data_IF_383584861517
#
_entry.id   IF_383584861517
#
_cell.length_a   1.000
_cell.length_b   1.000
_cell.length_c   1.000
_cell.angle_alpha   90.00
_cell.angle_beta   90.00
_cell.angle_gamma   90.00
#
_symmetry.space_group_name_H-M   'P 1'
#
loop_
_entity.id
_entity.type
_entity.pdbx_description
1 polymer ?
#
# COMPACT_ATOMS: atom_id res chain seq x y z
N UNK A 1 -4.66 -3.35 22.02
CA UNK A 1 -5.44 -2.17 21.32
C UNK A 1 -3.91 -1.98 20.29
N UNK A 2 -4.57 -1.67 18.97
CA UNK A 2 -3.59 -1.24 17.87
C UNK A 2 -4.19 0.38 17.26
N UNK A 3 -2.94 0.95 17.21
CA UNK A 3 -3.07 2.72 16.30
C UNK A 3 -3.02 2.01 15.18
N UNK A 4 -3.55 2.42 14.13
CA UNK A 4 -3.73 2.35 12.97
C UNK A 4 -4.02 4.04 12.13
N UNK A 5 -3.43 4.30 11.10
CA UNK A 5 -3.59 5.34 10.01
C UNK A 5 -5.23 5.49 10.15
N UNK A 6 -5.68 6.98 9.76
CA UNK A 6 -7.02 6.96 9.38
C UNK A 6 -7.33 6.48 8.25
N UNK A 7 -6.19 6.22 7.37
CA UNK A 7 -6.64 5.32 6.08
C UNK A 7 -7.03 4.28 6.29
N UNK A 8 -6.50 3.81 7.24
CA UNK A 8 -6.26 1.85 7.09
C UNK A 8 -7.85 1.96 8.08
N UNK A 9 -7.96 3.04 9.30
CA UNK A 9 -9.28 2.57 9.68
C UNK A 9 -10.21 2.88 9.05
N UNK A 10 -10.57 3.48 7.85
CA UNK A 10 -11.59 3.57 6.87
C UNK A 10 -11.42 2.60 5.98
N UNK A 11 -10.72 1.95 5.91
CA UNK A 11 -10.52 0.79 4.78
C UNK A 11 -10.75 -0.35 5.07
N UNK A 12 -10.53 -0.46 6.72
CA UNK A 12 -11.47 -1.73 7.43
C UNK A 12 -12.89 -1.84 7.46
N UNK A 13 -13.38 -0.29 8.02
CA UNK A 13 -14.64 0.06 8.22
C UNK A 13 -15.17 -0.31 6.81
N UNK A 14 -14.80 -0.06 5.59
CA UNK A 14 -15.79 -0.38 4.46
C UNK A 14 -15.42 -1.89 4.23
N UNK A 15 -14.30 -2.37 4.41
CA UNK A 15 -14.66 -4.08 4.53
C UNK A 15 -15.07 -4.93 5.42
N UNK A 16 -15.63 -4.08 6.54
CA UNK A 16 -16.45 -4.76 7.49
C UNK A 16 -15.90 -5.74 8.66
N UNK A 17 -14.43 -5.57 8.17
CA UNK A 17 -12.95 -5.84 9.26
C UNK A 17 -13.42 -5.52 10.35
N UNK A 18 -13.62 -6.18 11.49
CA UNK A 18 -13.01 -6.02 12.83
C UNK A 18 -11.52 -6.05 13.30
N UNK A 19 -11.04 -4.41 13.20
CA UNK A 19 -9.43 -4.91 13.98
C UNK A 19 -8.64 -6.16 14.61
N UNK A 20 -10.00 -6.58 16.01
CA UNK A 20 -9.00 -7.51 16.41
C UNK A 20 -9.01 -9.23 15.77
N UNK A 21 -9.88 -9.11 14.57
CA UNK A 21 -9.70 -10.25 13.79
C UNK A 21 -8.53 -10.64 13.02
N UNK A 22 -7.82 -9.43 12.83
CA UNK A 22 -6.30 -9.17 11.88
C UNK A 22 -5.64 -9.44 12.94
N UNK A 23 -5.55 -8.66 14.54
CA UNK A 23 -4.88 -9.18 15.53
C UNK A 23 -4.41 -10.48 15.56
N UNK A 24 -5.30 -10.95 15.77
CA UNK A 24 -5.76 -12.40 16.31
C UNK A 24 -5.28 -13.07 15.10
N UNK A 25 -5.11 -13.17 13.85
CA UNK A 25 -4.12 -13.44 12.59
C UNK A 25 -3.25 -13.52 12.76
N UNK A 26 -2.51 -12.24 13.39
CA UNK A 26 -0.79 -11.71 13.47
C UNK A 26 -0.27 -12.78 14.52
N UNK A 27 -1.02 -12.53 15.63
CA UNK A 27 -0.75 -13.45 16.60
C UNK A 27 -0.66 -15.02 16.57
N UNK A 28 -1.54 -15.38 15.89
CA UNK A 28 -1.23 -17.08 15.09
C UNK A 28 -0.13 -16.98 14.56
N UNK A 29 0.66 -15.92 13.34
CA UNK A 29 1.03 -16.32 12.69
C UNK A 29 2.73 -15.97 14.06
N UNK A 30 2.93 -15.17 14.37
CA UNK A 30 3.65 -15.12 15.40
C UNK A 30 4.11 -16.64 15.72
N UNK A 31 3.22 -16.65 16.60
CA UNK A 31 2.79 -18.07 17.50
C UNK A 31 3.77 -19.26 16.35
N UNK A 32 2.93 -19.28 15.50
CA UNK A 32 3.85 -19.96 13.91
C UNK A 32 5.33 -19.86 13.30
N UNK A 33 5.93 -18.93 13.89
CA UNK A 33 7.04 -18.31 13.77
C UNK A 33 7.49 -18.21 12.56
N UNK A 34 6.10 -17.52 11.64
CA UNK A 34 6.18 -16.83 10.45
C UNK A 34 6.05 -15.21 10.79
N UNK A 35 6.20 -15.07 11.49
CA UNK A 35 6.37 -13.33 11.39
C UNK A 35 5.01 -13.12 11.80
N UNK A 36 5.12 -11.40 11.73
CA UNK A 36 3.84 -10.34 12.92
C UNK A 36 3.30 -10.04 10.98
N UNK A 37 3.14 -10.54 9.99
CA UNK A 37 3.09 -10.14 8.78
C UNK A 37 2.11 -10.86 7.77
N UNK A 38 0.74 -10.08 7.28
CA UNK A 38 -0.29 -10.83 6.45
C UNK A 38 0.05 -10.42 4.96
N UNK A 39 1.07 -11.02 4.58
CA UNK A 39 1.09 -10.68 3.02
C UNK A 39 0.37 -12.09 2.27
N UNK A 40 0.01 -11.56 1.06
CA UNK A 40 -1.05 -12.77 0.59
C UNK A 40 -2.34 -13.34 1.26
N UNK A 41 -2.32 -12.97 2.42
CA UNK A 41 -3.84 -13.42 3.08
C UNK A 41 -5.04 -12.46 2.26
N UNK A 42 -6.24 -13.79 3.26
CA UNK A 42 -7.31 -13.31 3.32
C UNK A 42 -7.84 -11.60 3.52
N UNK A 43 -6.92 -10.94 4.63
CA UNK A 43 -7.73 -9.61 5.06
C UNK A 43 -6.99 -8.84 3.69
N UNK A 44 -5.62 -8.92 3.05
CA UNK A 44 -5.05 -8.11 2.00
C UNK A 44 -5.88 -7.94 0.75
N UNK A 45 -6.23 -9.11 0.50
CA UNK A 45 -7.44 -9.48 -0.82
C UNK A 45 -8.65 -8.95 -0.21
N UNK A 46 -9.30 -8.97 0.68
CA UNK A 46 -10.79 -8.42 1.32
C UNK A 46 -10.72 -6.57 1.21
N UNK A 47 -9.22 -6.09 1.64
CA UNK A 47 -9.30 -5.11 1.90
C UNK A 47 -8.98 -4.67 -0.12
N UNK A 48 -8.33 -4.92 -0.74
CA UNK A 48 -8.19 -4.97 -2.29
C UNK A 48 -9.34 -4.75 -2.83
N UNK A 49 -10.08 -5.54 -2.71
CA UNK A 49 -11.41 -5.93 -3.36
C UNK A 49 -12.37 -4.72 -3.00
N UNK A 50 -12.52 -4.37 -1.76
CA UNK A 50 -13.38 -3.21 -1.12
C UNK A 50 -12.77 -1.72 -1.67
N UNK A 51 -11.58 -1.90 -1.83
CA UNK A 51 -11.16 0.02 -1.98
C UNK A 51 -10.38 -0.32 -3.43
N UNK A 52 -10.46 -0.56 -4.09
CA UNK A 52 -9.40 -1.09 -5.77
C UNK A 52 -8.05 -1.36 -5.82
N UNK A 53 -7.48 -1.03 -4.61
CA UNK A 53 -5.75 -0.67 -4.50
C UNK A 53 -5.59 -1.67 -3.83
N UNK A 54 -4.41 -2.60 -4.72
CA UNK A 54 -3.51 -3.33 -4.77
C UNK A 54 -3.35 -3.61 -3.07
N UNK A 55 -3.62 -3.87 -1.63
CA UNK A 55 -2.78 -3.87 -0.84
C UNK A 55 -2.01 -5.20 -0.53
N UNK A 56 -0.74 -5.03 -0.90
CA UNK A 56 0.05 -6.03 -0.47
C UNK A 56 0.47 -6.20 0.63
N UNK A 57 0.74 -6.16 1.90
CA UNK A 57 0.69 -6.21 3.51
C UNK A 57 0.66 -5.76 4.32
N UNK A 58 -0.33 -5.96 4.89
CA UNK A 58 -0.29 -5.65 6.62
C UNK A 58 0.37 -6.14 7.43
N UNK A 59 1.03 -5.29 8.13
CA UNK A 59 2.02 -5.67 9.19
C UNK A 59 1.91 -5.10 10.63
N UNK A 60 1.96 -5.65 11.60
CA UNK A 60 2.17 -5.15 13.27
C UNK A 60 3.96 -4.57 13.41
N UNK A 61 3.72 -3.30 14.03
CA UNK A 61 5.21 -2.51 14.68
C UNK A 61 5.25 -2.09 15.60
N UNK A 62 5.36 -2.94 16.42
CA UNK A 62 4.86 -2.60 18.07
C UNK A 62 3.56 -2.20 18.35
N UNK A 63 2.65 -1.23 18.34
CA UNK A 63 1.70 -0.94 18.62
C UNK A 63 0.45 -0.19 17.39
N UNK A 64 1.23 -0.20 15.99
CA UNK A 64 1.27 0.11 15.12
C UNK A 64 0.62 -0.82 13.90
N UNK A 65 -0.36 -0.93 13.11
CA UNK A 65 -0.63 -1.62 12.64
C UNK A 65 -0.76 -0.91 11.05
N UNK A 66 -0.05 -1.06 10.43
CA UNK A 66 0.50 -0.87 9.27
C UNK A 66 0.26 -1.06 8.01
N UNK A 67 -0.25 -0.33 6.72
CA UNK A 67 -0.43 -0.94 5.72
C UNK A 67 0.40 -0.55 4.39
N UNK A 68 0.88 -1.90 3.64
CA UNK A 68 1.04 -1.11 1.89
C UNK A 68 0.55 -1.52 1.13
N UNK A 69 0.34 -0.75 0.04
CA UNK A 69 -0.59 -0.81 -1.02
C UNK A 69 0.12 -0.47 -2.26
N UNK A 70 0.05 -1.00 -3.42
CA UNK A 70 -0.17 -0.35 -4.48
C UNK A 70 -1.33 0.30 -5.22
N UNK A 71 -0.92 1.49 -5.54
CA UNK A 71 -1.98 2.54 -6.29
C UNK A 71 -1.47 2.38 -7.58
N UNK A 72 -1.46 2.04 -8.64
CA UNK A 72 -1.34 2.02 -10.39
C UNK A 72 0.45 2.22 -10.71
N UNK A 73 0.83 1.41 -9.73
CA UNK A 73 2.30 1.33 -9.70
C UNK A 73 3.36 1.84 -8.65
N UNK A 74 2.35 3.22 -7.87
CA UNK A 74 2.59 3.63 -6.66
C UNK A 74 2.56 2.87 -5.75
N UNK A 75 3.61 2.45 -4.90
CA UNK A 75 3.82 2.10 -3.71
C UNK A 75 3.45 3.09 -2.47
N UNK A 76 2.50 3.03 -1.62
CA UNK A 76 1.95 3.81 -0.23
C UNK A 76 2.53 2.86 0.53
N UNK A 77 3.48 3.35 1.68
CA UNK A 77 3.94 2.45 2.89
C UNK A 77 3.63 3.26 3.69
N UNK A 78 2.86 2.69 5.20
CA UNK A 78 3.29 3.18 6.30
C UNK A 78 3.99 3.17 6.96
N UNK A 79 4.88 4.17 7.80
CA UNK A 79 6.20 3.88 8.80
C UNK A 79 5.69 4.19 10.40
N UNK A 80 4.25 4.32 10.69
CA UNK A 80 4.33 4.89 11.95
C UNK A 80 2.66 5.44 11.61
N UNK A 81 2.31 5.67 12.70
CA UNK A 81 0.52 6.59 12.98
C UNK A 81 0.67 7.73 12.22
N UNK A 82 1.61 8.42 12.10
CA UNK A 82 1.45 10.30 11.34
C UNK A 82 2.75 9.73 10.03
N UNK A 83 3.62 8.49 9.64
CA UNK A 83 4.63 8.20 8.93
C UNK A 83 4.19 7.66 8.03
N UNK A 84 4.51 8.25 6.56
CA UNK A 84 3.96 7.25 5.40
C UNK A 84 5.56 7.70 4.08
N UNK A 85 5.99 6.64 3.77
CA UNK A 85 6.44 7.25 2.29
C UNK A 85 5.87 6.67 1.33
N UNK A 86 5.58 7.05 0.20
CA UNK A 86 5.41 6.67 -1.36
C UNK A 86 6.50 6.69 -2.03
N UNK A 87 6.71 5.44 -2.68
CA UNK A 87 7.46 5.10 -4.00
C UNK A 87 7.00 5.23 -5.27
N UNK A 88 7.92 5.36 -6.04
CA UNK A 88 7.08 5.62 -7.27
C UNK A 88 7.86 4.93 -8.20
N UNK A 89 7.81 3.94 -9.21
CA UNK A 89 8.76 3.91 -10.57
C UNK A 89 9.13 5.05 -11.70
N UNK A 90 10.20 6.00 -11.19
CA UNK A 90 10.79 7.17 -11.99
C UNK A 90 10.20 8.61 -10.93
N UNK A 91 10.45 9.21 -11.89
CA UNK A 91 10.78 11.28 -11.54
C UNK A 91 9.93 11.45 -11.06
N UNK A 92 8.74 12.08 -9.97
CA UNK A 92 7.59 12.57 -10.16
C UNK A 92 8.03 14.31 -10.26
N UNK A 93 6.87 15.17 -11.05
CA UNK A 93 7.66 16.65 -10.88
C UNK A 93 7.52 17.38 -9.81
N UNK A 94 8.35 18.15 -9.64
CA UNK A 94 8.47 18.64 -8.20
C UNK A 94 7.46 18.73 -7.53
N UNK A 95 7.16 19.82 -7.89
CA UNK A 95 5.19 19.96 -7.27
C UNK A 95 4.47 19.43 -6.84
N UNK A 96 4.64 17.56 -7.47
CA UNK A 96 3.16 16.45 -6.92
C UNK A 96 4.52 16.24 -5.85
N UNK A 97 5.67 16.02 -5.87
CA UNK A 97 6.47 15.50 -4.61
C UNK A 97 6.59 16.11 -3.72
N UNK A 98 6.37 17.54 -3.62
CA UNK A 98 6.00 19.13 -2.28
C UNK A 98 4.88 18.75 -1.71
N UNK A 99 3.78 18.66 -2.83
CA UNK A 99 2.11 18.15 -2.17
C UNK A 99 2.25 16.95 -1.80
N UNK A 100 2.52 15.75 -2.18
CA UNK A 100 2.46 14.68 -1.57
C UNK A 100 2.76 14.08 -0.04
N UNK A 101 3.73 15.54 -0.11
CA UNK A 101 5.12 15.16 1.43
C UNK A 101 4.63 15.42 2.77
N UNK A 102 4.27 14.61 3.72
CA UNK A 102 3.60 14.50 5.00
C UNK A 102 2.10 14.32 4.72
N UNK A 103 1.91 14.02 3.52
CA UNK A 103 0.09 13.58 3.16
C UNK A 103 -0.11 12.54 3.01
N UNK A 104 -1.43 11.97 4.21
CA UNK A 104 -1.98 10.58 3.92
C UNK A 104 -2.30 10.44 3.35
N UNK A 105 -2.74 8.76 2.36
CA UNK A 105 -2.96 8.70 0.88
C UNK A 105 -4.12 9.18 0.58
N UNK A 106 -5.30 9.42 1.99
CA UNK A 106 -6.59 10.12 1.21
C UNK A 106 -6.56 11.57 0.91
N UNK A 107 -5.59 11.88 1.64
CA UNK A 107 -5.45 13.76 1.40
C UNK A 107 -4.87 13.73 -0.13
N UNK A 108 -3.51 13.10 -0.71
CA UNK A 108 -3.00 12.86 -1.71
C UNK A 108 -3.96 12.68 -2.89
N UNK A 109 -4.58 11.47 -2.52
CA UNK A 109 -5.84 10.97 -3.58
C UNK A 109 -6.80 12.37 -3.92
N UNK A 110 -7.30 12.80 -2.72
CA UNK A 110 -8.27 13.99 -2.33
C UNK A 110 -7.67 15.56 -3.76
N UNK A 111 -6.81 15.26 -3.19
CA UNK A 111 -5.90 16.85 -3.74
C UNK A 111 -5.43 16.76 -5.20
N UNK A 112 -5.93 15.30 -5.83
CA UNK A 112 -5.22 14.91 -7.22
C UNK A 112 -3.64 15.42 -7.47
N UNK A 113 -2.95 15.42 -6.30
CA UNK A 113 -1.45 14.79 -6.27
C UNK A 113 -0.59 14.13 -7.32
N UNK A 114 -1.47 12.95 -6.72
CA UNK A 114 -0.95 11.68 -7.63
C UNK A 114 -1.77 11.46 -8.93
N UNK A 115 -3.09 12.00 -8.71
CA UNK A 115 -3.90 12.28 -10.41
C UNK A 115 -2.94 12.34 -11.94
N UNK A 116 -2.57 12.87 -11.95
CA UNK A 116 -1.54 12.75 -13.06
C UNK A 116 -0.60 12.05 -13.60
N UNK A 117 -0.33 11.26 -12.18
CA UNK A 117 1.00 10.39 -12.34
C UNK A 117 0.12 9.04 -12.89
N UNK A 118 -0.58 9.16 -12.46
CA UNK A 118 -1.00 7.79 -12.50
C UNK A 118 -1.81 7.17 -14.68
N UNK A 119 -1.78 8.95 -14.58
CA UNK A 119 -2.37 8.62 -16.18
C UNK A 119 -1.07 7.98 -16.88
N UNK A 120 0.34 7.47 -16.49
CA UNK A 120 1.63 7.30 -17.43
C UNK A 120 2.13 5.57 -17.63
N UNK A 121 1.26 4.63 -17.39
CA UNK A 121 1.76 3.60 -17.70
C UNK A 121 0.47 2.67 -18.41
N UNK A 122 0.59 3.04 -19.47
CA UNK A 122 -0.19 2.40 -20.69
C UNK A 122 0.28 0.85 -20.62
N UNK A 123 -0.46 -0.37 -20.11
CA UNK A 123 -0.11 -1.43 -20.07
C UNK A 123 -0.97 -1.79 -21.30
N UNK A 124 -0.71 -2.30 -22.51
CA UNK A 124 -2.09 -2.33 -23.72
C UNK A 124 -2.24 -3.68 -23.41
N UNK A 125 -3.68 -3.77 -22.70
CA UNK A 125 -4.25 -5.23 -22.58
C UNK A 125 -4.32 -6.03 -21.60
N UNK A 126 -4.91 -6.88 -21.02
CA UNK A 126 -5.02 -7.51 -19.96
C UNK A 126 -5.01 -8.61 -20.52
N UNK A 127 -4.22 -9.28 -21.35
CA UNK A 127 -4.03 -10.77 -21.68
C UNK A 127 -2.97 -11.06 -21.93
N UNK A 128 -2.33 -12.49 -21.22
CA UNK A 128 -0.86 -12.96 -21.50
C UNK A 128 0.36 -12.18 -20.31
N UNK A 129 0.62 -12.85 -19.21
CA UNK A 129 1.08 -12.74 -18.58
C UNK A 129 1.37 -14.18 -17.73
N UNK A 130 0.80 -15.28 -18.33
CA UNK A 130 1.30 -16.70 -17.85
C UNK A 130 1.61 -16.95 -18.86
N UNK A 131 3.30 -17.80 -18.67
CA UNK A 131 4.18 -18.59 -19.78
C UNK A 131 5.46 -17.43 -20.11
N UNK A 132 6.59 -17.60 -20.04
CA UNK A 132 7.18 -16.91 -20.96
C UNK A 132 8.25 -15.31 -21.08
N UNK A 133 9.77 -15.90 -20.09
CA UNK A 133 10.60 -14.73 -20.25
C UNK A 133 10.24 -13.79 -21.04
N UNK A 134 10.20 -12.05 -20.65
CA UNK A 134 10.83 -11.03 -21.64
C UNK A 134 11.91 -10.59 -20.27
N UNK A 135 13.09 -10.51 -20.29
CA UNK A 135 14.20 -9.56 -19.71
C UNK A 135 13.96 -8.30 -20.31
N UNK A 136 13.45 -7.84 -19.10
CA UNK A 136 13.99 -6.31 -18.22
C UNK A 136 14.61 -5.96 -17.70
N UNK A 137 15.35 -6.21 -17.20
CA UNK A 137 16.46 -6.27 -15.66
C UNK A 137 16.27 -4.26 -15.50
N UNK A 138 15.43 -3.62 -15.53
CA UNK A 138 15.20 -2.24 -15.49
C UNK A 138 14.59 -2.44 -13.77
N UNK A 139 15.39 -2.73 -12.86
CA UNK A 139 14.73 -2.27 -11.68
C UNK A 139 14.65 -0.74 -12.07
N UNK A 140 13.04 -0.38 -12.03
CA UNK A 140 13.35 1.44 -11.92
C UNK A 140 14.02 1.61 -10.85
N UNK A 141 14.48 3.02 -10.88
CA UNK A 141 15.20 3.61 -10.20
C UNK A 141 13.80 3.93 -9.25
N UNK A 142 13.62 3.11 -7.82
CA UNK A 142 12.60 3.98 -7.10
C UNK A 142 12.70 5.22 -6.53
N UNK A 143 12.04 6.06 -6.84
CA UNK A 143 12.08 7.40 -5.65
C UNK A 143 10.99 7.24 -4.58
N UNK A 144 11.67 7.34 -3.52
CA UNK A 144 10.94 7.43 -2.35
C UNK A 144 11.08 9.17 -1.66
N UNK A 145 9.68 9.43 -1.65
CA UNK A 145 9.41 10.99 -0.88
C UNK A 145 8.55 10.15 0.68
N UNK A 146 9.02 10.69 1.78
CA UNK A 146 8.37 10.66 3.02
C UNK A 146 8.53 12.00 3.72
N UNK A 147 7.08 12.46 4.94
CA UNK A 147 7.48 13.20 5.65
C UNK A 147 8.67 12.71 6.78
#
# INVERSE_FOLDING_TARGET
MFFASSVLISMLAEAEIDPQRINDAMDRRVRMRQGGMLAEDHFPRMLTKVTGMRVNVLRRRSRYLLLEADLMGTIYRELGRTKWDFLCPGTLPPSTQITARGKALNEVISHGALGPFIGGVTIKSPSDAWDGAVAFNLQPRWQRFGG
#
